data_IF_335825903855
#
_entry.id   IF_335825903855
#
_cell.length_a   1.000
_cell.length_b   1.000
_cell.length_c   1.000
_cell.angle_alpha   90.00
_cell.angle_beta   90.00
_cell.angle_gamma   90.00
#
_symmetry.space_group_name_H-M   'P 1'
#
loop_
_entity.id
_entity.type
_entity.pdbx_description
1 polymer ?
#
# COMPACT_ATOMS: atom_id res chain seq x y z
N UNK A 1 85.34 -133.76 -96.96
CA UNK A 1 85.56 -134.81 -96.25
C UNK A 1 83.92 -134.21 -95.92
N UNK A 2 83.11 -135.72 -96.40
CA UNK A 2 81.88 -135.88 -96.38
C UNK A 2 81.92 -136.74 -94.82
N UNK A 3 81.12 -136.19 -93.69
CA UNK A 3 81.41 -137.07 -92.69
C UNK A 3 79.74 -137.09 -92.17
N UNK A 4 78.83 -138.12 -92.00
CA UNK A 4 77.26 -138.17 -91.08
C UNK A 4 77.30 -137.16 -89.98
N UNK A 5 78.29 -136.42 -89.43
CA UNK A 5 77.93 -135.12 -88.50
C UNK A 5 77.87 -134.37 -88.80
N UNK A 6 78.45 -133.57 -90.57
CA UNK A 6 77.80 -132.79 -91.16
C UNK A 6 76.88 -132.56 -92.16
N UNK A 7 76.32 -133.56 -92.11
CA UNK A 7 74.78 -133.95 -92.84
C UNK A 7 73.63 -133.47 -91.61
N UNK A 8 74.12 -133.91 -90.42
CA UNK A 8 73.18 -133.61 -89.03
C UNK A 8 73.47 -132.52 -88.65
N UNK A 9 74.38 -131.75 -88.86
CA UNK A 9 74.14 -129.78 -88.42
C UNK A 9 73.87 -129.16 -89.13
N UNK A 10 73.86 -129.63 -90.86
CA UNK A 10 73.04 -129.01 -91.27
C UNK A 10 71.10 -128.74 -91.77
N UNK A 11 70.86 -130.20 -91.29
CA UNK A 11 69.66 -130.47 -91.00
C UNK A 11 68.76 -129.54 -89.75
N UNK A 12 69.72 -129.58 -88.67
CA UNK A 12 70.07 -129.26 -87.28
C UNK A 12 69.71 -127.21 -87.22
N UNK A 13 70.44 -126.33 -88.01
CA UNK A 13 69.94 -125.25 -88.24
C UNK A 13 71.18 -124.50 -88.79
N UNK A 14 70.78 -123.28 -89.39
CA UNK A 14 71.84 -122.51 -90.14
C UNK A 14 72.95 -122.01 -88.84
N UNK A 15 74.72 -122.31 -89.33
CA UNK A 15 75.33 -121.46 -89.05
C UNK A 15 75.74 -120.54 -89.13
N UNK A 16 75.30 -119.50 -88.43
CA UNK A 16 75.93 -118.19 -88.57
C UNK A 16 77.49 -118.03 -88.04
N UNK A 17 77.67 -116.88 -88.39
CA UNK A 17 79.15 -116.43 -88.05
C UNK A 17 79.30 -115.56 -86.86
N UNK A 18 80.59 -114.97 -86.22
CA UNK A 18 80.87 -114.54 -84.90
C UNK A 18 80.20 -113.18 -85.08
N UNK A 19 81.10 -112.57 -86.65
CA UNK A 19 80.36 -111.44 -86.97
C UNK A 19 79.28 -110.66 -87.01
N UNK A 20 78.44 -111.87 -87.78
CA UNK A 20 76.76 -111.81 -88.09
C UNK A 20 76.20 -111.58 -86.69
N UNK A 21 76.70 -112.55 -86.02
CA UNK A 21 75.85 -112.60 -83.95
C UNK A 21 76.19 -111.26 -83.46
N UNK A 22 77.60 -110.84 -83.79
CA UNK A 22 78.19 -109.40 -83.41
C UNK A 22 77.33 -107.87 -83.90
N UNK A 23 77.06 -108.31 -85.18
CA UNK A 23 76.41 -107.23 -85.88
C UNK A 23 74.83 -106.78 -85.50
N UNK A 24 74.54 -108.43 -85.82
CA UNK A 24 72.78 -108.36 -84.94
C UNK A 24 72.84 -108.13 -83.73
N UNK A 25 73.69 -107.94 -82.60
CA UNK A 25 73.67 -107.85 -81.67
C UNK A 25 73.92 -105.98 -81.39
N UNK A 26 74.71 -105.77 -82.02
CA UNK A 26 75.17 -103.85 -81.92
C UNK A 26 73.56 -103.52 -82.64
N UNK A 27 72.98 -103.89 -83.46
CA UNK A 27 71.53 -103.52 -84.38
C UNK A 27 70.48 -103.44 -83.41
N UNK A 28 70.60 -104.78 -82.36
CA UNK A 28 69.53 -104.68 -81.48
C UNK A 28 69.65 -103.26 -80.24
N UNK A 29 71.00 -103.45 -80.18
CA UNK A 29 71.59 -102.53 -78.76
C UNK A 29 71.68 -101.09 -79.31
N UNK A 30 71.14 -100.09 -80.51
CA UNK A 30 71.11 -99.31 -81.33
C UNK A 30 69.67 -99.19 -81.41
N UNK A 31 68.76 -100.09 -81.61
CA UNK A 31 67.52 -100.11 -81.64
C UNK A 31 66.85 -99.96 -80.03
N UNK A 32 67.75 -100.22 -78.92
CA UNK A 32 67.34 -99.96 -77.58
C UNK A 32 67.70 -98.48 -77.43
N UNK A 33 69.00 -98.46 -77.72
CA UNK A 33 69.70 -96.96 -77.16
C UNK A 33 68.18 -96.00 -78.02
N UNK A 34 67.98 -95.68 -79.17
CA UNK A 34 67.49 -95.09 -80.03
C UNK A 34 66.45 -95.15 -79.26
N UNK A 35 65.64 -96.05 -78.73
CA UNK A 35 64.31 -96.14 -78.21
C UNK A 35 63.79 -95.43 -77.14
N UNK A 36 64.75 -95.82 -76.47
CA UNK A 36 65.21 -95.45 -74.85
C UNK A 36 65.60 -93.67 -75.10
N UNK A 37 66.35 -93.50 -75.87
CA UNK A 37 66.67 -91.87 -76.24
C UNK A 37 65.23 -91.08 -76.79
N UNK A 38 64.57 -91.47 -77.41
CA UNK A 38 63.38 -91.50 -78.08
C UNK A 38 62.46 -90.81 -76.53
N UNK A 39 62.15 -91.96 -75.67
CA UNK A 39 61.36 -91.47 -74.43
C UNK A 39 62.27 -90.36 -73.57
N UNK A 40 63.52 -90.33 -73.21
CA UNK A 40 64.02 -88.69 -72.91
C UNK A 40 63.34 -88.03 -73.29
N UNK A 41 63.36 -87.65 -74.79
CA UNK A 41 63.72 -86.98 -75.26
C UNK A 41 61.49 -86.31 -74.86
N UNK A 42 61.28 -87.70 -75.18
CA UNK A 42 59.46 -86.84 -74.73
C UNK A 42 59.39 -86.59 -73.37
N UNK A 43 59.51 -86.92 -72.30
CA UNK A 43 59.68 -86.84 -71.04
C UNK A 43 60.11 -85.84 -70.90
N UNK A 44 61.49 -85.58 -71.61
CA UNK A 44 62.17 -83.71 -71.16
C UNK A 44 61.25 -82.53 -71.80
N UNK A 45 60.65 -83.05 -72.78
CA UNK A 45 59.60 -82.69 -73.57
C UNK A 45 58.27 -81.97 -72.54
N UNK A 46 57.20 -82.91 -71.84
CA UNK A 46 56.85 -83.05 -70.51
C UNK A 46 56.92 -82.20 -69.57
N UNK A 47 58.39 -82.51 -69.39
CA UNK A 47 58.66 -81.78 -68.16
C UNK A 47 58.49 -80.28 -68.02
N UNK A 48 59.16 -79.86 -69.26
CA UNK A 48 59.08 -78.59 -69.69
C UNK A 48 57.56 -77.49 -70.15
N UNK A 49 56.51 -78.57 -70.49
CA UNK A 49 55.70 -78.50 -71.15
C UNK A 49 54.89 -77.96 -69.20
N UNK A 50 55.02 -79.10 -68.45
CA UNK A 50 54.62 -78.93 -66.61
C UNK A 50 55.44 -77.66 -65.94
N UNK A 51 56.67 -77.37 -66.16
CA UNK A 51 57.44 -76.13 -66.04
C UNK A 51 56.75 -74.65 -66.46
N UNK A 52 56.17 -74.93 -67.57
CA UNK A 52 55.57 -73.64 -67.90
C UNK A 52 54.24 -73.46 -67.95
N UNK A 53 53.24 -74.77 -67.36
CA UNK A 53 52.07 -74.41 -66.87
C UNK A 53 52.27 -73.80 -65.76
N UNK A 54 53.15 -74.31 -64.82
CA UNK A 54 53.46 -74.25 -63.21
C UNK A 54 53.58 -72.96 -63.25
N UNK A 55 54.44 -72.24 -63.83
CA UNK A 55 54.70 -71.07 -63.89
C UNK A 55 53.29 -70.05 -64.37
N UNK A 56 52.61 -70.45 -65.38
CA UNK A 56 51.45 -69.61 -65.58
C UNK A 56 50.75 -69.74 -64.57
N UNK A 57 50.53 -70.85 -64.03
CA UNK A 57 49.14 -70.88 -63.14
C UNK A 57 49.94 -69.82 -61.80
N UNK A 58 50.89 -70.48 -61.28
CA UNK A 58 51.22 -69.96 -60.22
C UNK A 58 51.28 -67.78 -60.02
N UNK A 59 51.34 -67.58 -61.38
CA UNK A 59 51.86 -66.08 -61.92
C UNK A 59 49.97 -65.30 -62.08
N UNK A 60 49.01 -66.26 -62.82
CA UNK A 60 47.45 -66.04 -62.05
C UNK A 60 47.41 -66.23 -61.13
N UNK A 61 47.66 -66.82 -59.82
CA UNK A 61 47.55 -67.30 -58.94
C UNK A 61 47.85 -65.81 -58.04
N UNK A 62 49.03 -65.28 -58.02
CA UNK A 62 49.62 -64.11 -57.60
C UNK A 62 48.85 -63.27 -57.91
N UNK A 63 48.37 -62.63 -59.34
CA UNK A 63 47.70 -61.99 -60.21
C UNK A 63 45.90 -61.48 -59.27
N UNK A 64 45.12 -62.76 -58.92
CA UNK A 64 44.31 -62.99 -58.34
C UNK A 64 44.56 -62.98 -56.66
N UNK A 65 45.83 -62.97 -56.09
CA UNK A 65 45.92 -62.34 -54.51
C UNK A 65 45.86 -61.21 -54.37
N UNK A 66 47.07 -60.52 -55.87
CA UNK A 66 46.77 -58.88 -55.43
C UNK A 66 45.37 -58.21 -55.87
N UNK A 67 45.26 -58.77 -56.49
CA UNK A 67 43.62 -58.32 -56.92
C UNK A 67 42.56 -58.44 -55.52
N UNK A 68 42.62 -59.37 -55.46
CA UNK A 68 41.71 -59.81 -53.62
C UNK A 68 42.44 -58.81 -52.30
N UNK A 69 43.83 -58.41 -52.67
CA UNK A 69 44.06 -58.13 -51.24
C UNK A 69 44.08 -56.67 -51.60
N UNK A 70 44.17 -55.93 -53.06
CA UNK A 70 43.51 -54.54 -53.08
C UNK A 70 41.99 -54.07 -53.26
N UNK A 71 41.13 -55.36 -53.34
CA UNK A 71 39.97 -54.92 -53.06
C UNK A 71 39.41 -55.08 -51.38
N UNK A 72 40.05 -56.04 -50.77
CA UNK A 72 39.51 -55.75 -49.47
C UNK A 72 40.47 -54.58 -49.05
N UNK A 73 41.64 -53.84 -49.44
CA UNK A 73 41.87 -53.03 -48.88
C UNK A 73 40.93 -51.68 -49.15
N UNK A 74 40.53 -51.79 -50.55
CA UNK A 74 39.06 -50.47 -51.01
C UNK A 74 37.97 -51.09 -49.88
N UNK A 75 37.83 -51.53 -49.85
CA UNK A 75 36.60 -52.00 -48.84
C UNK A 75 36.80 -51.91 -47.57
N UNK A 76 37.45 -51.81 -46.96
CA UNK A 76 38.31 -51.63 -45.35
C UNK A 76 38.33 -49.95 -45.15
N UNK A 77 38.82 -49.25 -46.28
CA UNK A 77 38.75 -48.22 -46.69
C UNK A 77 37.59 -47.26 -46.40
N UNK A 78 36.34 -47.99 -47.26
CA UNK A 78 35.34 -47.22 -47.40
C UNK A 78 34.29 -47.41 -46.09
N UNK A 79 34.61 -48.87 -45.22
CA UNK A 79 34.01 -49.13 -43.90
C UNK A 79 34.49 -47.78 -42.95
N UNK A 80 35.50 -46.94 -42.86
CA UNK A 80 36.57 -46.63 -42.44
C UNK A 80 35.82 -45.02 -42.75
N UNK A 81 35.69 -45.21 -44.07
CA UNK A 81 35.41 -43.34 -44.03
C UNK A 81 33.42 -43.39 -43.63
N UNK A 82 32.80 -44.24 -43.95
CA UNK A 82 31.71 -44.72 -43.40
C UNK A 82 31.60 -44.19 -42.20
N UNK A 83 31.97 -45.09 -41.39
CA UNK A 83 31.95 -45.30 -40.05
C UNK A 83 32.91 -43.94 -39.27
N UNK A 84 33.62 -42.74 -39.59
CA UNK A 84 34.17 -41.49 -39.31
C UNK A 84 32.97 -40.23 -39.73
N UNK A 85 32.88 -40.75 -40.77
CA UNK A 85 31.69 -39.75 -40.97
C UNK A 85 30.48 -39.50 -40.22
N UNK A 86 29.76 -40.84 -40.05
CA UNK A 86 28.53 -41.06 -39.24
C UNK A 86 29.05 -40.63 -37.89
N UNK A 87 30.11 -41.09 -37.49
CA UNK A 87 30.72 -40.49 -35.92
C UNK A 87 30.86 -38.82 -35.88
N UNK A 88 31.07 -37.93 -36.87
CA UNK A 88 31.17 -36.83 -36.81
C UNK A 88 29.73 -36.01 -37.17
N UNK A 89 29.06 -36.67 -37.58
CA UNK A 89 27.99 -36.06 -37.93
C UNK A 89 26.76 -36.52 -36.62
N UNK A 90 27.22 -37.66 -35.78
CA UNK A 90 26.43 -37.80 -34.79
C UNK A 90 26.90 -37.19 -33.65
N UNK A 91 28.23 -36.39 -33.12
CA UNK A 91 29.24 -35.62 -32.79
C UNK A 91 28.58 -34.73 -32.50
N UNK A 92 28.47 -33.96 -33.97
CA UNK A 92 27.72 -32.75 -34.32
C UNK A 92 26.28 -32.35 -33.95
N UNK A 93 25.55 -33.56 -33.89
CA UNK A 93 24.33 -33.33 -33.05
C UNK A 93 23.87 -33.54 -31.94
N UNK A 94 24.82 -34.01 -31.54
CA UNK A 94 24.91 -34.57 -29.77
C UNK A 94 25.29 -33.05 -29.04
N UNK A 95 26.68 -32.39 -29.46
CA UNK A 95 27.24 -30.88 -29.18
C UNK A 95 26.14 -29.86 -29.20
N UNK A 96 24.90 -29.97 -30.99
CA UNK A 96 23.82 -28.80 -30.88
C UNK A 96 22.80 -29.19 -29.98
N UNK A 97 23.12 -30.15 -29.72
CA UNK A 97 21.55 -30.55 -28.97
C UNK A 97 22.34 -30.19 -26.58
N UNK A 98 23.39 -30.53 -26.76
CA UNK A 98 23.97 -29.60 -25.59
C UNK A 98 24.06 -28.38 -25.38
N UNK A 99 24.19 -27.56 -26.80
CA UNK A 99 23.79 -25.89 -26.40
C UNK A 99 22.80 -25.73 -26.51
N UNK A 100 21.60 -26.18 -27.19
CA UNK A 100 20.14 -26.32 -27.25
C UNK A 100 19.49 -26.35 -26.08
N UNK A 101 20.11 -27.41 -24.97
CA UNK A 101 20.01 -27.58 -23.98
C UNK A 101 19.58 -26.78 -22.42
N UNK A 102 21.01 -25.62 -23.06
CA UNK A 102 21.60 -24.90 -22.12
C UNK A 102 21.32 -23.52 -22.86
N UNK A 103 20.90 -23.35 -23.59
CA UNK A 103 20.51 -22.08 -23.52
C UNK A 103 19.01 -22.43 -23.30
N UNK A 104 17.73 -23.82 -23.27
CA UNK A 104 16.43 -23.59 -23.37
C UNK A 104 16.20 -23.48 -21.35
N UNK A 105 17.49 -23.84 -20.56
CA UNK A 105 18.06 -23.67 -19.05
C UNK A 105 18.05 -22.29 -19.08
N UNK A 106 18.53 -21.26 -19.55
CA UNK A 106 19.11 -20.57 -19.16
C UNK A 106 17.18 -19.63 -19.48
N UNK A 107 16.75 -19.98 -20.87
CA UNK A 107 15.49 -19.19 -20.99
C UNK A 107 14.78 -19.41 -19.66
N UNK A 108 14.37 -20.40 -19.36
CA UNK A 108 13.43 -21.09 -18.28
C UNK A 108 14.03 -20.46 -16.84
N UNK A 109 15.45 -20.12 -16.56
CA UNK A 109 15.47 -19.74 -15.73
C UNK A 109 14.96 -18.31 -15.66
N UNK A 110 15.35 -17.25 -16.65
CA UNK A 110 15.25 -16.26 -16.97
C UNK A 110 13.74 -15.48 -16.88
N UNK A 111 12.49 -16.62 -17.15
CA UNK A 111 11.49 -16.29 -16.89
C UNK A 111 10.75 -16.50 -15.93
N UNK A 112 11.34 -17.72 -15.07
CA UNK A 112 11.05 -17.82 -13.65
C UNK A 112 11.14 -16.45 -12.61
N UNK A 113 12.77 -16.06 -12.93
CA UNK A 113 13.48 -14.99 -12.35
C UNK A 113 12.11 -13.45 -12.85
N UNK A 114 11.75 -13.21 -13.94
CA UNK A 114 10.92 -12.40 -14.20
C UNK A 114 9.29 -12.49 -13.55
N UNK A 115 8.91 -13.67 -13.64
CA UNK A 115 7.67 -14.30 -13.16
C UNK A 115 7.72 -13.57 -11.71
N UNK A 116 8.53 -13.99 -11.17
CA UNK A 116 8.91 -13.48 -9.20
C UNK A 116 9.07 -12.05 -9.08
N UNK A 117 9.67 -11.38 -10.02
CA UNK A 117 9.72 -9.87 -10.25
C UNK A 117 8.12 -9.62 -10.17
N UNK A 118 7.37 -9.73 -11.07
CA UNK A 118 6.33 -9.59 -11.71
C UNK A 118 5.00 -9.72 -10.83
N UNK A 119 5.07 -10.54 -9.87
CA UNK A 119 4.56 -11.50 -8.74
C UNK A 119 4.45 -10.15 -7.45
N UNK A 120 6.13 -9.92 -7.09
CA UNK A 120 6.33 -8.51 -6.42
C UNK A 120 5.85 -7.33 -6.73
N UNK A 121 5.71 -6.88 -8.26
CA UNK A 121 5.68 -5.90 -8.44
C UNK A 121 3.47 -5.30 -8.20
N UNK A 122 3.04 -6.94 -8.63
CA UNK A 122 1.31 -6.62 -8.39
C UNK A 122 1.67 -7.02 -7.06
N UNK A 123 1.95 -8.06 -6.13
CA UNK A 123 1.82 -7.27 -4.99
C UNK A 123 1.83 -5.90 -3.79
N UNK A 124 3.00 -5.21 -4.88
CA UNK A 124 3.51 -3.81 -4.65
C UNK A 124 2.01 -3.14 -4.69
N UNK A 125 1.77 -2.82 -5.91
CA UNK A 125 0.75 -2.54 -7.19
C UNK A 125 -0.73 -2.32 -6.43
N UNK A 126 -0.96 -3.52 -5.80
CA UNK A 126 -2.22 -4.08 -4.83
C UNK A 126 -2.13 -3.38 -3.47
N UNK A 127 -1.20 -3.51 -3.14
CA UNK A 127 -0.89 -2.48 -1.52
C UNK A 127 -0.92 -1.16 -1.62
N UNK A 128 -0.74 -0.39 -2.93
CA UNK A 128 -0.83 1.27 -3.29
C UNK A 128 -2.44 1.63 -3.14
N UNK A 129 -2.27 0.35 -4.02
CA UNK A 129 -4.22 1.16 -4.34
C UNK A 129 -5.21 0.75 -3.60
N UNK A 130 -5.02 -0.25 -2.63
CA UNK A 130 -5.42 -0.19 -1.16
C UNK A 130 -5.46 0.95 -0.56
N UNK A 131 -4.28 1.19 -0.10
CA UNK A 131 -3.93 2.54 0.42
C UNK A 131 -4.59 3.91 -0.09
N UNK A 132 -4.55 4.16 -1.46
CA UNK A 132 -5.15 5.27 -2.09
C UNK A 132 -6.13 5.10 -2.02
N UNK A 133 -7.53 3.89 -1.95
CA UNK A 133 -9.11 3.69 -2.01
C UNK A 133 -8.95 3.92 -0.64
N UNK A 134 -8.47 3.86 0.73
CA UNK A 134 -8.52 4.29 2.21
C UNK A 134 -8.18 5.95 2.42
N UNK A 135 -7.35 6.34 1.80
CA UNK A 135 -7.40 8.00 1.34
C UNK A 135 -8.29 8.45 0.88
N UNK A 136 -9.00 7.82 -0.01
CA UNK A 136 -10.03 8.46 -0.67
C UNK A 136 -11.39 8.70 0.15
N UNK A 137 -11.44 7.20 0.66
CA UNK A 137 -12.54 6.91 1.91
C UNK A 137 -12.30 7.73 3.19
N UNK A 138 -11.59 7.91 3.59
CA UNK A 138 -10.81 9.14 4.82
C UNK A 138 -11.76 10.59 4.52
N UNK A 139 -11.08 11.19 3.08
CA UNK A 139 -11.16 12.60 2.71
C UNK A 139 -12.70 12.79 2.57
N UNK A 140 -13.05 11.42 1.98
CA UNK A 140 -14.36 11.99 1.86
C UNK A 140 -15.70 12.29 2.98
N UNK A 141 -14.94 10.90 3.85
CA UNK A 141 -15.57 11.45 5.60
C UNK A 141 -15.07 12.22 6.09
N UNK A 142 -13.73 13.12 5.77
CA UNK A 142 -13.67 14.53 6.33
C UNK A 142 -14.43 15.57 5.57
N UNK A 143 -14.82 15.31 4.39
CA UNK A 143 -15.29 16.40 3.74
C UNK A 143 -17.00 16.43 4.35
N UNK A 144 -17.33 15.51 4.05
CA UNK A 144 -18.99 15.10 4.56
C UNK A 144 -18.94 15.73 6.13
N UNK A 145 -17.81 15.73 6.91
CA UNK A 145 -18.07 16.16 8.44
C UNK A 145 -17.90 17.96 8.49
N UNK A 146 -16.68 18.29 7.73
CA UNK A 146 -16.34 19.50 7.35
C UNK A 146 -18.09 20.28 6.61
N UNK A 147 -18.77 19.65 5.87
CA UNK A 147 -19.59 20.18 5.44
C UNK A 147 -20.56 20.06 6.63
N UNK A 148 -20.98 19.21 7.51
CA UNK A 148 -22.24 19.08 8.48
C UNK A 148 -21.84 20.40 9.40
N UNK A 149 -20.47 20.66 9.78
CA UNK A 149 -19.89 21.30 10.35
C UNK A 149 -20.26 22.95 10.09
N UNK A 150 -19.91 23.57 8.65
CA UNK A 150 -20.27 24.65 7.77
C UNK A 150 -21.77 24.76 8.16
N UNK A 151 -22.35 23.88 8.23
CA UNK A 151 -24.35 24.32 7.92
C UNK A 151 -24.68 24.37 9.28
N UNK A 152 -24.53 23.84 10.27
CA UNK A 152 -24.41 24.26 11.96
C UNK A 152 -23.95 25.10 12.34
N UNK A 153 -22.71 25.58 11.69
CA UNK A 153 -22.37 27.19 12.30
C UNK A 153 -22.73 28.34 11.34
N UNK A 154 -23.39 28.23 9.87
CA UNK A 154 -24.22 29.39 9.45
C UNK A 154 -25.77 28.94 10.18
N UNK A 155 -26.11 28.01 11.06
CA UNK A 155 -27.27 28.08 11.82
C UNK A 155 -26.86 28.57 12.82
N UNK A 156 -26.61 28.32 13.78
CA UNK A 156 -25.52 29.02 14.87
C UNK A 156 -25.99 31.04 14.63
N UNK A 157 -24.83 31.21 13.79
CA UNK A 157 -24.73 32.73 12.90
C UNK A 157 -26.52 33.08 12.68
N UNK A 158 -27.07 32.60 12.55
CA UNK A 158 -28.62 32.35 12.17
C UNK A 158 -29.09 32.90 13.25
N UNK A 159 -29.34 32.31 14.25
CA UNK A 159 -29.66 32.02 15.38
C UNK A 159 -29.25 33.51 16.23
N UNK A 160 -27.93 33.59 16.50
CA UNK A 160 -26.97 34.95 17.15
C UNK A 160 -27.94 35.81 16.48
N UNK A 161 -28.19 36.41 15.02
CA UNK A 161 -28.49 37.54 14.35
C UNK A 161 -30.01 37.72 14.90
N UNK A 162 -30.94 36.56 14.59
CA UNK A 162 -32.60 36.72 15.86
C UNK A 162 -32.31 37.50 17.07
N UNK A 163 -31.56 36.66 17.51
CA UNK A 163 -31.60 37.36 19.31
C UNK A 163 -30.96 38.10 19.25
N UNK A 164 -30.24 39.17 18.43
CA UNK A 164 -29.32 39.96 18.66
C UNK A 164 -30.53 41.46 18.19
N UNK A 165 -31.17 40.58 17.04
CA UNK A 165 -32.73 41.75 16.54
C UNK A 165 -33.57 41.78 17.83
N UNK A 166 -33.73 40.82 18.45
CA UNK A 166 -34.42 40.63 19.23
C UNK A 166 -34.28 41.17 20.66
N UNK A 167 -33.06 41.33 20.93
CA UNK A 167 -32.32 42.42 21.89
C UNK A 167 -32.39 43.88 21.57
N UNK A 168 -32.15 43.84 20.21
CA UNK A 168 -32.26 45.55 19.96
C UNK A 168 -33.86 45.90 19.72
N UNK A 169 -35.02 45.03 19.72
CA UNK A 169 -36.15 45.37 19.30
C UNK A 169 -36.81 45.34 21.09
N UNK A 170 -36.47 45.09 22.32
CA UNK A 170 -36.12 45.01 23.42
C UNK A 170 -36.07 46.15 24.05
N UNK A 171 -34.84 46.35 23.46
CA UNK A 171 -33.93 47.72 23.81
C UNK A 171 -35.06 49.21 23.27
N UNK A 172 -35.45 48.77 21.79
CA UNK A 172 -36.05 50.15 21.72
C UNK A 172 -37.45 50.23 22.29
N UNK A 173 -38.52 48.93 22.63
CA UNK A 173 -39.18 49.12 23.76
C UNK A 173 -38.82 49.72 25.42
N UNK A 174 -38.16 49.28 25.43
CA UNK A 174 -37.44 50.23 26.59
C UNK A 174 -37.23 51.78 26.85
N UNK A 175 -36.87 51.94 25.71
CA UNK A 175 -36.60 53.53 25.65
C UNK A 175 -37.66 53.84 25.37
N UNK A 176 -38.38 53.59 24.77
CA UNK A 176 -39.74 54.04 24.47
C UNK A 176 -40.84 54.25 25.51
N UNK A 177 -40.50 53.05 26.80
CA UNK A 177 -41.62 53.26 27.89
C UNK A 177 -41.02 54.63 28.88
N UNK A 178 -39.34 54.45 29.14
CA UNK A 178 -38.64 55.54 30.01
C UNK A 178 -39.03 57.03 29.32
N UNK A 179 -39.47 57.57 28.01
CA UNK A 179 -40.01 58.24 27.53
C UNK A 179 -41.35 58.75 27.72
N UNK A 180 -41.96 57.49 27.82
CA UNK A 180 -43.76 57.37 28.59
C UNK A 180 -43.53 58.19 30.02
N UNK A 181 -43.02 57.15 31.15
CA UNK A 181 -42.41 57.46 31.94
C UNK A 181 -41.72 58.75 33.02
N UNK A 182 -41.42 59.44 31.09
CA UNK A 182 -40.50 60.25 31.81
C UNK A 182 -41.46 61.78 31.62
N UNK A 183 -42.84 61.60 30.95
CA UNK A 183 -43.51 62.60 30.61
C UNK A 183 -44.53 62.45 31.69
N UNK A 184 -45.01 61.44 32.23
CA UNK A 184 -45.83 61.33 33.41
C UNK A 184 -45.24 61.94 34.47
N UNK A 185 -43.66 61.62 34.44
CA UNK A 185 -42.94 62.30 35.81
C UNK A 185 -43.03 64.03 35.72
N UNK A 186 -42.73 64.24 34.45
CA UNK A 186 -42.74 65.65 33.75
C UNK A 186 -44.38 66.18 34.70
N UNK A 187 -45.94 65.41 34.19
CA UNK A 187 -46.65 66.07 34.30
C UNK A 187 -46.90 66.43 36.11
N UNK A 188 -46.72 64.79 36.89
CA UNK A 188 -46.46 64.97 37.81
C UNK A 188 -46.10 66.38 38.84
N UNK A 189 -44.80 66.76 38.24
CA UNK A 189 -43.91 68.04 39.11
C UNK A 189 -44.52 69.08 38.54
N UNK A 190 -45.32 69.31 37.33
CA UNK A 190 -46.32 70.48 37.21
C UNK A 190 -47.49 71.04 38.05
N UNK A 191 -48.46 69.10 38.45
CA UNK A 191 -49.20 69.69 39.30
C UNK A 191 -48.65 69.41 40.51
N UNK A 192 -47.95 69.38 41.23
CA UNK A 192 -46.89 69.62 42.41
C UNK A 192 -46.77 70.84 42.46
N UNK A 193 -46.15 71.45 41.43
CA UNK A 193 -46.11 73.21 41.45
C UNK A 193 -47.71 74.00 41.27
N UNK A 194 -48.12 73.48 40.68
CA UNK A 194 -49.83 74.17 40.74
C UNK A 194 -50.67 74.02 42.21
N UNK A 195 -50.24 72.44 42.97
CA UNK A 195 -50.60 72.52 44.56
C UNK A 195 -49.91 73.69 45.20
N UNK A 196 -48.26 73.88 45.30
CA UNK A 196 -48.27 75.02 45.96
C UNK A 196 -48.42 75.97 45.56
N UNK A 197 -48.89 76.68 44.21
CA UNK A 197 -49.37 77.78 43.95
C UNK A 197 -50.75 78.08 44.43
N UNK A 198 -51.84 77.37 44.47
CA UNK A 198 -52.92 77.36 45.56
C UNK A 198 -52.48 77.24 46.20
N UNK A 199 -51.88 76.45 47.07
CA UNK A 199 -51.65 76.57 48.32
C UNK A 199 -51.22 78.10 49.33
N UNK A 200 -50.22 78.87 48.07
CA UNK A 200 -49.73 80.10 48.15
C UNK A 200 -50.72 81.38 48.30
N UNK A 201 -51.24 81.25 47.45
CA UNK A 201 -52.83 81.76 47.28
C UNK A 201 -53.86 81.97 48.16
N UNK A 202 -53.96 80.71 48.54
CA UNK A 202 -54.97 80.51 49.47
C UNK A 202 -54.28 80.80 50.96
N UNK A 203 -53.18 80.61 51.20
CA UNK A 203 -52.66 81.38 52.46
C UNK A 203 -52.61 82.97 52.39
N UNK A 204 -52.44 83.51 51.12
CA UNK A 204 -52.68 85.28 51.36
C UNK A 204 -54.05 85.59 51.13
N UNK A 205 -55.17 84.74 50.73
CA UNK A 205 -56.59 84.78 51.03
C UNK A 205 -57.03 85.04 52.23
N UNK A 206 -56.80 83.91 52.99
CA UNK A 206 -56.78 83.55 54.77
C UNK A 206 -56.26 84.92 55.16
N UNK A 207 -55.48 85.90 54.84
CA UNK A 207 -54.15 86.33 55.59
C UNK A 207 -55.30 87.99 55.49
N UNK A 208 -56.38 88.09 54.61
CA UNK A 208 -57.24 88.83 53.84
C UNK A 208 -58.62 88.51 55.33
N UNK A 209 -58.99 88.14 56.43
CA UNK A 209 -59.40 87.71 57.16
C UNK A 209 -60.78 89.43 57.47
N UNK A 210 -60.21 90.42 57.27
CA UNK A 210 -61.07 91.34 57.70
C UNK A 210 -62.33 92.03 57.19
N UNK A 211 -61.93 91.57 55.71
CA UNK A 211 -63.00 92.12 54.97
C UNK A 211 -64.64 90.83 54.82
N UNK A 212 -65.36 91.18 55.01
CA UNK A 212 -66.55 90.19 55.11
C UNK A 212 -67.14 89.79 53.27
N UNK A 213 -66.30 90.11 52.48
CA UNK A 213 -67.11 89.97 51.10
C UNK A 213 -67.49 88.71 50.78
N UNK A 214 -68.51 88.40 50.63
CA UNK A 214 -69.21 87.02 50.17
C UNK A 214 -68.47 86.39 49.22
N UNK A 215 -68.02 87.43 47.89
CA UNK A 215 -67.71 86.81 46.68
C UNK A 215 -65.99 86.69 46.93
N UNK A 216 -65.08 86.91 47.92
CA UNK A 216 -64.18 86.40 48.61
C UNK A 216 -64.42 85.15 48.99
N UNK A 217 -65.46 84.38 49.77
CA UNK A 217 -65.78 83.80 50.66
C UNK A 217 -65.88 82.34 49.59
N UNK A 218 -66.35 82.76 48.44
CA UNK A 218 -66.90 81.80 47.56
C UNK A 218 -65.53 81.52 46.65
N UNK A 219 -64.45 82.47 46.07
CA UNK A 219 -63.58 82.26 45.37
C UNK A 219 -62.75 81.27 46.82
N UNK A 220 -62.45 81.48 48.23
CA UNK A 220 -61.99 80.75 49.18
C UNK A 220 -62.09 79.21 49.01
N UNK A 221 -63.72 79.15 49.40
CA UNK A 221 -64.26 77.83 49.03
C UNK A 221 -64.12 77.15 47.67
N UNK A 222 -63.84 77.67 46.63
CA UNK A 222 -63.90 76.85 45.20
C UNK A 222 -62.44 76.03 45.21
N UNK A 223 -61.54 77.18 45.80
CA UNK A 223 -59.64 77.07 45.81
C UNK A 223 -59.79 75.76 46.60
N UNK A 224 -60.43 76.00 47.98
CA UNK A 224 -60.14 74.95 48.51
C UNK A 224 -60.60 73.44 48.61
N UNK A 225 -61.60 73.45 47.70
CA UNK A 225 -62.34 72.42 47.20
C UNK A 225 -61.14 71.44 45.75
N UNK A 226 -60.62 72.32 44.80
CA UNK A 226 -59.94 72.20 43.77
C UNK A 226 -58.24 71.98 44.29
N UNK A 227 -58.01 72.23 45.25
CA UNK A 227 -56.64 72.00 46.18
C UNK A 227 -57.09 70.55 46.79
N UNK A 228 -58.26 70.52 47.42
CA UNK A 228 -58.35 69.18 48.25
C UNK A 228 -58.44 67.60 46.74
N UNK A 229 -59.28 68.48 46.14
CA UNK A 229 -59.27 67.07 45.56
C UNK A 229 -57.76 67.07 44.16
N UNK A 230 -57.07 67.94 43.72
CA UNK A 230 -55.68 67.76 43.64
C UNK A 230 -54.73 67.51 44.93
N UNK A 231 -55.13 67.21 46.08
CA UNK A 231 -54.18 66.78 46.67
C UNK A 231 -54.48 65.02 46.87
N UNK A 232 -55.66 64.73 47.21
CA UNK A 232 -56.70 63.58 46.80
C UNK A 232 -55.34 62.68 45.91
N UNK A 233 -55.72 63.18 44.35
CA UNK A 233 -55.09 62.76 43.20
C UNK A 233 -53.94 62.22 43.37
N UNK A 234 -53.26 63.15 44.30
CA UNK A 234 -51.47 63.04 44.07
C UNK A 234 -51.34 62.05 44.90
N UNK A 235 -51.99 62.13 46.12
CA UNK A 235 -51.77 60.85 47.43
C UNK A 235 -52.30 59.63 46.79
N UNK A 236 -53.42 59.33 46.11
CA UNK A 236 -54.06 58.19 45.43
C UNK A 236 -52.71 57.49 44.23
N UNK A 237 -52.03 58.76 43.50
CA UNK A 237 -50.67 58.10 42.78
C UNK A 237 -49.81 57.88 43.42
N UNK A 238 -49.19 58.71 44.57
CA UNK A 238 -48.20 58.17 45.40
C UNK A 238 -48.58 56.44 45.76
N UNK A 239 -50.14 56.37 46.65
CA UNK A 239 -49.87 55.17 47.26
C UNK A 239 -49.68 53.92 46.18
N UNK A 240 -49.95 54.33 44.90
CA UNK A 240 -49.81 53.51 43.78
C UNK A 240 -48.20 53.40 43.23
N UNK A 241 -47.59 54.55 43.11
CA UNK A 241 -46.26 54.04 42.87
C UNK A 241 -45.46 52.97 44.66
N UNK A 242 -46.31 53.13 45.30
CA UNK A 242 -45.34 52.93 46.47
C UNK A 242 -45.67 51.35 46.44
N UNK A 243 -46.96 50.89 46.07
CA UNK A 243 -47.31 49.56 45.63
C UNK A 243 -46.65 48.83 44.45
N UNK A 244 -46.26 49.67 43.66
CA UNK A 244 -45.35 49.14 42.33
C UNK A 244 -43.83 48.98 42.55
N UNK A 245 -43.37 49.77 43.39
CA UNK A 245 -41.66 49.11 44.01
C UNK A 245 -41.94 48.09 44.74
N UNK A 246 -43.21 48.03 45.70
CA UNK A 246 -42.90 46.42 46.00
C UNK A 246 -42.76 45.54 45.57
N UNK A 247 -43.80 45.51 44.63
CA UNK A 247 -44.00 44.51 43.75
C UNK A 247 -43.07 43.84 42.79
N UNK A 248 -41.85 45.25 42.31
CA UNK A 248 -41.26 44.93 41.20
C UNK A 248 -39.53 44.43 42.23
N UNK A 249 -39.97 44.60 43.41
CA UNK A 249 -38.65 43.54 44.31
C UNK A 249 -39.10 42.74 44.72
N UNK A 250 -40.04 41.95 44.71
CA UNK A 250 -40.47 40.88 45.10
C UNK A 250 -40.52 40.17 43.62
N UNK A 251 -41.09 40.52 42.75
CA UNK A 251 -40.31 39.89 41.52
C UNK A 251 -39.12 40.16 40.93
N UNK A 252 -38.23 40.12 41.14
CA UNK A 252 -37.15 40.56 41.13
C UNK A 252 -35.88 39.74 41.88
N UNK A 253 -36.72 39.57 43.32
CA UNK A 253 -36.10 38.78 44.08
C UNK A 253 -36.54 37.66 43.78
N UNK A 254 -37.86 36.85 43.38
CA UNK A 254 -38.05 35.36 43.14
C UNK A 254 -37.15 35.07 41.80
N UNK A 255 -37.35 35.85 40.91
CA UNK A 255 -36.20 35.68 39.53
C UNK A 255 -34.87 35.39 39.72
N UNK A 256 -34.12 35.90 40.38
CA UNK A 256 -32.70 36.05 41.59
C UNK A 256 -32.44 34.47 42.04
N UNK A 257 -33.82 34.24 42.83
CA UNK A 257 -33.57 32.87 43.23
C UNK A 257 -34.19 31.92 42.94
N UNK A 258 -34.78 31.93 41.50
CA UNK A 258 -34.86 31.14 40.60
C UNK A 258 -33.43 30.72 39.43
N UNK A 259 -32.74 31.69 39.55
CA UNK A 259 -31.39 31.76 38.85
C UNK A 259 -30.43 31.13 39.13
N UNK A 260 -30.42 31.25 40.64
CA UNK A 260 -29.65 30.90 41.55
C UNK A 260 -29.62 29.32 41.56
N UNK A 261 -30.62 28.53 41.99
CA UNK A 261 -31.59 27.08 42.08
C UNK A 261 -31.19 26.67 40.51
N UNK A 262 -31.07 27.26 39.60
CA UNK A 262 -30.61 26.74 38.32
C UNK A 262 -29.46 26.38 38.12
N UNK A 263 -28.49 27.58 39.17
CA UNK A 263 -26.72 27.33 39.06
C UNK A 263 -26.48 26.54 39.80
N UNK A 264 -27.10 26.19 40.96
CA UNK A 264 -26.69 25.38 41.88
C UNK A 264 -27.41 23.87 41.35
N UNK A 265 -28.17 23.69 40.91
CA UNK A 265 -28.52 22.87 39.84
C UNK A 265 -27.40 21.99 39.11
N UNK A 266 -27.34 22.89 38.38
CA UNK A 266 -26.87 22.50 37.40
C UNK A 266 -24.90 22.46 37.77
N UNK A 267 -24.34 22.65 39.00
CA UNK A 267 -23.62 21.96 39.49
C UNK A 267 -23.28 20.54 40.28
N UNK A 268 -24.81 20.09 40.86
CA UNK A 268 -25.06 19.15 40.90
C UNK A 268 -25.06 17.96 40.30
N UNK A 269 -25.05 18.08 38.65
CA UNK A 269 -25.59 17.24 37.81
C UNK A 269 -24.44 16.20 37.77
N UNK A 270 -24.53 15.08 37.88
CA UNK A 270 -23.29 14.01 37.90
C UNK A 270 -23.45 13.67 36.65
N UNK A 271 -22.16 13.39 35.87
CA UNK A 271 -22.18 13.02 34.30
C UNK A 271 -23.17 11.65 34.22
N UNK A 272 -24.49 11.62 33.66
CA UNK A 272 -25.26 9.99 33.30
C UNK A 272 -24.60 10.06 32.01
N UNK A 273 -24.17 8.54 31.94
CA UNK A 273 -24.11 8.47 30.37
C UNK A 273 -23.17 8.54 29.21
N UNK A 274 -23.41 8.98 28.00
CA UNK A 274 -22.50 9.57 27.31
C UNK A 274 -22.52 11.00 26.75
N UNK A 275 -23.25 11.55 27.56
CA UNK A 275 -22.85 13.34 27.67
C UNK A 275 -22.42 13.75 29.10
N UNK A 276 -20.83 14.42 28.82
CA UNK A 276 -19.99 14.67 29.92
C UNK A 276 -20.00 16.29 30.22
N UNK A 277 -20.21 17.24 31.06
CA UNK A 277 -20.20 18.05 31.47
C UNK A 277 -18.73 18.54 31.67
N UNK A 278 -18.17 19.41 30.80
CA UNK A 278 -16.74 19.97 31.21
C UNK A 278 -16.99 20.99 31.72
N UNK A 279 -16.09 21.25 33.06
CA UNK A 279 -16.10 22.17 33.93
C UNK A 279 -15.01 22.77 33.53
N UNK A 280 -15.18 24.36 32.96
CA UNK A 280 -13.79 25.45 33.02
C UNK A 280 -12.70 25.00 34.09
N UNK A 281 -11.63 24.52 33.62
CA UNK A 281 -10.39 24.54 34.80
C UNK A 281 -10.31 23.07 35.12
N UNK A 282 -10.69 22.37 34.55
CA UNK A 282 -11.05 20.76 35.33
C UNK A 282 -9.90 20.28 34.44
N UNK A 283 -8.97 19.20 34.75
CA UNK A 283 -8.01 18.28 34.40
C UNK A 283 -8.46 16.95 34.18
N UNK A 284 -7.95 16.44 33.04
CA UNK A 284 -7.62 15.05 32.63
C UNK A 284 -6.48 14.31 33.76
N UNK A 285 -7.04 13.21 34.97
CA UNK A 285 -5.80 13.22 35.20
C UNK A 285 -4.76 11.90 34.41
N UNK A 286 -5.49 11.46 33.37
CA UNK A 286 -5.12 10.71 32.73
C UNK A 286 -3.70 10.34 31.81
N UNK A 287 -3.79 11.69 31.23
CA UNK A 287 -2.09 12.01 30.60
C UNK A 287 -1.14 12.35 31.25
N UNK A 288 -1.47 12.91 32.69
CA UNK A 288 -0.41 13.08 34.02
C UNK A 288 0.00 11.85 34.13
N UNK A 289 -0.99 10.71 34.57
CA UNK A 289 -0.48 9.58 34.75
C UNK A 289 0.46 8.63 34.08
N UNK A 290 -0.10 8.85 32.62
CA UNK A 290 0.83 7.83 31.82
C UNK A 290 2.23 8.60 31.15
N UNK A 291 2.20 9.99 31.93
CA UNK A 291 3.58 10.66 32.00
C UNK A 291 4.58 10.29 33.28
N UNK A 292 3.94 10.13 34.18
CA UNK A 292 4.70 9.77 35.68
C UNK A 292 5.29 8.28 35.81
N UNK A 293 4.03 7.57 34.97
CA UNK A 293 4.85 5.92 35.15
C UNK A 293 5.82 5.71 34.08
N UNK A 294 6.33 6.57 33.20
CA UNK A 294 7.84 6.45 32.42
C UNK A 294 8.52 6.61 33.21
N UNK A 295 8.74 7.05 34.42
CA UNK A 295 9.78 7.72 35.43
C UNK A 295 9.48 7.11 37.02
N UNK A 296 8.52 6.46 37.44
CA UNK A 296 8.20 6.34 38.89
C UNK A 296 7.55 5.00 38.71
N UNK A 297 7.38 4.00 39.49
CA UNK A 297 6.55 3.09 39.89
C UNK A 297 4.89 3.37 40.30
N UNK A 298 4.31 2.16 40.18
CA UNK A 298 3.26 2.61 40.36
C UNK A 298 2.03 3.58 41.04
N UNK A 299 2.91 3.33 42.05
CA UNK A 299 2.15 4.00 43.35
C UNK A 299 2.73 5.27 43.45
N UNK A 300 3.82 5.75 43.67
CA UNK A 300 4.40 6.56 43.19
C UNK A 300 3.91 7.71 41.84
N UNK A 301 3.49 7.00 40.53
CA UNK A 301 3.37 7.54 39.15
C UNK A 301 1.79 8.44 40.19
N UNK A 302 1.16 7.46 40.59
CA UNK A 302 -0.54 8.10 40.91
C UNK A 302 -0.42 9.10 41.65
N UNK A 303 0.75 8.97 43.00
CA UNK A 303 0.66 10.19 43.78
C UNK A 303 0.65 11.37 42.83
N UNK A 304 2.01 11.39 42.35
CA UNK A 304 2.71 12.33 41.12
C UNK A 304 2.12 12.97 40.34
N UNK A 305 1.50 11.94 39.60
CA UNK A 305 0.15 12.67 38.66
C UNK A 305 -1.19 13.36 39.20
N UNK A 306 -1.81 12.73 40.43
CA UNK A 306 -2.71 13.50 41.03
C UNK A 306 -1.85 15.27 41.57
N UNK A 307 -0.71 15.16 42.35
CA UNK A 307 0.02 16.42 42.72
C UNK A 307 -0.19 17.22 41.16
N UNK A 308 0.61 16.99 40.39
CA UNK A 308 1.28 17.42 39.11
C UNK A 308 -0.04 18.53 38.53
N UNK A 309 -1.64 17.13 38.40
CA UNK A 309 -2.67 17.56 37.59
C UNK A 309 -3.51 18.50 38.80
N UNK A 310 -3.55 18.85 40.23
CA UNK A 310 -3.96 19.44 41.06
C UNK A 310 -3.50 20.99 40.65
N UNK A 311 -2.44 20.85 40.64
CA UNK A 311 -0.91 22.09 40.65
C UNK A 311 -1.54 22.86 39.52
N UNK A 312 -1.83 22.16 38.23
CA UNK A 312 -1.74 23.10 37.09
C UNK A 312 -3.60 23.49 36.81
N UNK A 313 -4.61 22.41 37.77
CA UNK A 313 -5.76 23.15 38.13
C UNK A 313 -5.77 24.48 38.43
N UNK A 314 -4.86 24.47 39.60
CA UNK A 314 -4.78 25.68 40.19
C UNK A 314 -4.04 27.19 39.62
N UNK A 315 -3.34 26.65 38.79
CA UNK A 315 -3.05 28.04 37.94
C UNK A 315 -3.50 28.06 36.76
N UNK A 316 -4.50 27.13 36.23
CA UNK A 316 -5.71 27.57 35.47
C UNK A 316 -6.83 28.39 36.43
N UNK A 317 -6.69 28.30 38.00
CA UNK A 317 -7.54 29.04 38.27
C UNK A 317 -7.38 31.18 38.35
N UNK A 318 -6.13 30.77 38.31
CA UNK A 318 -5.72 32.45 37.91
C UNK A 318 -5.87 32.91 36.34
N UNK A 319 -6.69 33.73 36.05
CA UNK A 319 -6.56 34.28 34.92
C UNK A 319 -5.41 34.98 33.67
N UNK A 320 -4.60 35.16 34.86
CA UNK A 320 -3.27 35.74 34.61
C UNK A 320 -1.89 34.62 34.39
N UNK A 321 -2.48 33.40 34.38
CA UNK A 321 -1.57 32.28 33.91
C UNK A 321 -1.16 32.12 32.67
N UNK A 322 0.31 32.35 32.27
CA UNK A 322 0.42 32.05 30.52
C UNK A 322 1.28 30.63 30.65
N UNK A 323 1.08 29.81 30.71
CA UNK A 323 1.81 28.44 30.52
C UNK A 323 2.81 28.51 28.99
N UNK A 324 2.15 29.08 28.04
CA UNK A 324 2.88 29.05 26.93
C UNK A 324 3.53 30.78 26.45
N UNK A 325 4.59 30.79 26.37
CA UNK A 325 5.44 31.41 26.14
C UNK A 325 6.52 31.39 24.11
N UNK A 326 5.36 32.60 23.41
CA UNK A 326 5.80 32.68 21.91
C UNK A 326 7.49 33.58 21.79
N UNK A 327 8.56 32.59 21.25
CA UNK A 327 9.75 33.49 21.23
C UNK A 327 10.19 33.32 20.05
N UNK A 328 10.32 34.52 19.28
CA UNK A 328 11.05 34.54 17.92
C UNK A 328 12.28 33.80 17.64
N UNK A 329 12.74 32.81 17.31
CA UNK A 329 14.04 32.42 16.97
C UNK A 329 14.26 32.13 15.19
N UNK A 330 14.90 32.77 14.82
CA UNK A 330 15.22 32.49 12.83
C UNK A 330 14.11 33.30 12.61
N UNK A 331 13.27 33.88 12.63
CA UNK A 331 12.19 34.27 12.04
C UNK A 331 10.98 33.65 12.10
N UNK A 332 10.81 32.35 12.77
CA UNK A 332 9.66 31.99 13.08
C UNK A 332 9.27 31.65 14.37
N UNK A 333 8.10 31.88 14.78
CA UNK A 333 7.28 31.57 15.77
C UNK A 333 7.55 30.08 16.93
N UNK A 334 8.47 30.14 17.74
CA UNK A 334 8.73 29.22 18.34
C UNK A 334 7.50 29.12 19.69
N UNK A 335 6.49 28.25 20.34
CA UNK A 335 6.26 27.98 21.22
C UNK A 335 6.61 27.10 22.44
N UNK A 336 6.87 28.03 23.53
CA UNK A 336 8.05 27.19 24.66
C UNK A 336 6.72 26.63 25.53
N UNK A 337 7.09 25.59 26.12
CA UNK A 337 6.26 25.65 27.45
C UNK A 337 6.60 26.32 28.76
N UNK A 338 6.60 26.70 29.81
CA UNK A 338 7.51 27.33 31.65
C UNK A 338 7.74 26.33 32.20
#
# INVERSE_FOLDING_TARGET
MNSIYGEYLRKMGDVKTISELMEEEARRQDKLVSNLNNIIQVKNKHIKEIEVRYHETTHKMNLAMMEKDNLIQSYNEEIQKIQSTARDHFQKIFTDHEKLKTQLESQKNELELRKIELEKREAHNESERKKLAEEIEENATKNSSLQMAAIEQKKADENVMKLAEDQKRQKEQLHAKIIQLQKQLDMKQELELEIQQLKGSLSVLKHMEDDEDVEILKKVDNLQKDLRDKQLSLQDLDQLNQALIIKERESNDELQEARQALVDGVKELQPLGNIRLKRMGELDTSPFLEAMKKRYNEEDAEERASELCSLWEEYLKDPDWHPLKVIMVDGREKVFLY
#
